data_IF_806032932849
#
_entry.id   IF_806032932849
#
_cell.length_a   1.000
_cell.length_b   1.000
_cell.length_c   1.000
_cell.angle_alpha   90.00
_cell.angle_beta   90.00
_cell.angle_gamma   90.00
#
_symmetry.space_group_name_H-M   'P 1'
#
loop_
_entity.id
_entity.type
_entity.pdbx_description
1 polymer ?
#
# COMPACT_ATOMS: atom_id res chain seq x y z
N UNK A 1 0.45 4.24 -5.01
CA UNK A 1 0.45 3.14 -5.89
C UNK A 1 2.41 2.68 -5.88
N UNK A 2 3.27 3.29 -5.49
CA UNK A 2 4.63 2.59 -5.36
C UNK A 2 4.28 1.41 -4.39
N UNK A 3 3.80 1.77 -3.33
CA UNK A 3 3.50 0.91 -2.26
C UNK A 3 2.63 -0.07 -2.14
N UNK A 4 1.77 -0.12 -2.80
CA UNK A 4 0.98 -1.48 -3.39
C UNK A 4 2.01 -2.55 -4.66
N UNK A 5 2.23 -1.63 -5.11
CA UNK A 5 3.54 -2.81 -6.14
C UNK A 5 3.96 -3.28 -5.72
N UNK A 6 4.90 -2.80 -4.60
CA UNK A 6 5.51 -4.05 -3.97
C UNK A 6 5.00 -4.78 -2.89
N UNK A 7 3.61 -4.66 -2.47
CA UNK A 7 3.11 -5.57 -1.75
C UNK A 7 2.28 -6.66 -2.50
N UNK A 8 1.60 -6.17 -3.57
CA UNK A 8 1.57 -7.28 -4.29
C UNK A 8 2.49 -7.64 -4.72
N UNK A 9 3.05 -7.54 -5.31
CA UNK A 9 5.03 -8.18 -5.92
C UNK A 9 5.19 -9.10 -5.16
N UNK A 10 5.90 -10.79 -5.52
CA UNK A 10 6.54 -11.79 -4.46
C UNK A 10 7.84 -11.28 -3.88
N UNK A 11 8.69 -10.41 -4.65
CA UNK A 11 9.94 -10.15 -4.32
C UNK A 11 9.85 -9.29 -2.79
N UNK A 12 10.80 -10.16 -2.14
CA UNK A 12 11.72 -9.60 -1.11
C UNK A 12 10.71 -9.54 0.25
N UNK A 13 10.91 -9.00 1.48
CA UNK A 13 10.39 -9.06 2.48
C UNK A 13 9.96 -7.48 2.53
N UNK A 14 8.78 -7.19 2.47
CA UNK A 14 8.78 -5.21 2.55
C UNK A 14 8.44 -4.96 3.55
N UNK A 15 8.72 -4.00 3.67
CA UNK A 15 9.14 -3.02 5.01
C UNK A 15 7.92 -1.32 4.55
N UNK A 16 7.07 -1.24 5.40
CA UNK A 16 6.49 -0.11 5.40
C UNK A 16 7.33 1.08 5.81
N UNK A 17 7.07 1.91 5.79
CA UNK A 17 7.64 3.27 6.35
C UNK A 17 6.93 3.54 7.59
N UNK A 18 6.44 4.37 8.41
CA UNK A 18 5.87 5.07 9.66
C UNK A 18 6.23 6.04 9.90
N UNK A 19 5.91 7.48 9.63
CA UNK A 19 6.38 8.39 9.43
C UNK A 19 5.98 9.70 10.80
N UNK A 20 6.33 10.71 11.37
CA UNK A 20 6.33 11.96 11.42
C UNK A 20 6.10 12.62 10.04
N UNK A 21 5.68 13.92 10.64
CA UNK A 21 5.24 15.36 9.38
C UNK A 21 6.21 16.07 10.51
N UNK A 22 7.21 16.70 8.98
CA UNK A 22 7.76 17.36 9.68
C UNK A 22 7.92 18.84 8.11
N UNK A 23 8.53 19.63 8.17
CA UNK A 23 8.73 20.80 7.26
C UNK A 23 9.68 20.85 6.81
N UNK A 24 10.94 20.55 7.73
CA UNK A 24 12.34 20.81 7.88
C UNK A 24 13.08 19.50 7.96
N UNK A 25 14.44 19.38 7.39
CA UNK A 25 15.17 17.52 7.46
C UNK A 25 15.74 17.58 8.42
N UNK A 26 15.57 18.77 9.75
CA UNK A 26 16.45 18.46 10.97
C UNK A 26 14.78 18.83 11.76
N UNK A 27 13.79 18.87 11.45
CA UNK A 27 13.08 18.78 12.59
C UNK A 27 12.72 17.44 13.41
N UNK A 28 12.46 17.44 14.31
CA UNK A 28 12.19 16.58 15.38
C UNK A 28 10.71 15.85 15.67
N UNK A 29 10.88 14.86 16.29
CA UNK A 29 9.20 14.62 16.16
C UNK A 29 8.80 15.48 17.66
N UNK A 30 7.55 15.21 17.27
CA UNK A 30 6.35 16.06 18.41
C UNK A 30 7.37 15.81 19.57
N UNK A 31 7.07 16.86 20.55
CA UNK A 31 7.76 16.82 21.55
C UNK A 31 6.99 18.43 22.53
N UNK A 32 6.95 17.90 23.84
CA UNK A 32 7.11 18.72 24.76
C UNK A 32 8.14 19.88 24.86
N UNK A 33 8.07 20.87 25.37
CA UNK A 33 9.41 22.20 25.56
C UNK A 33 10.65 21.40 26.30
N UNK A 34 9.91 20.43 27.30
CA UNK A 34 11.02 19.75 28.38
C UNK A 34 11.63 18.59 27.27
N UNK A 35 11.21 18.33 26.07
CA UNK A 35 11.99 17.27 25.20
C UNK A 35 11.26 15.75 25.20
N UNK A 36 10.48 15.73 25.72
CA UNK A 36 9.42 14.79 26.26
C UNK A 36 8.48 14.05 24.92
N UNK A 37 9.18 13.03 24.16
CA UNK A 37 8.10 13.09 22.89
C UNK A 37 6.62 12.81 23.06
N UNK A 38 6.20 13.05 22.75
CA UNK A 38 4.55 13.07 22.64
C UNK A 38 3.88 11.65 22.13
N UNK A 39 3.12 11.09 22.22
CA UNK A 39 2.61 9.39 21.86
C UNK A 39 1.46 10.15 20.97
N UNK A 40 1.55 8.94 19.71
CA UNK A 40 0.56 9.05 18.96
C UNK A 40 -0.38 8.89 19.09
N UNK A 41 -1.59 9.64 19.09
CA UNK A 41 -3.10 8.88 18.99
C UNK A 41 -3.55 8.68 18.11
N UNK A 42 -4.93 7.44 18.18
CA UNK A 42 -5.87 6.99 17.43
C UNK A 42 -6.99 7.88 17.58
N UNK A 43 -7.28 8.53 16.02
CA UNK A 43 -8.63 9.26 16.47
C UNK A 43 -9.92 7.85 15.64
N UNK A 44 -10.77 8.53 15.74
CA UNK A 44 -12.22 7.25 15.79
C UNK A 44 -12.38 6.99 14.30
N UNK A 45 -11.32 7.53 12.97
CA UNK A 45 -11.23 7.29 11.43
C UNK A 45 -10.06 6.48 11.67
N UNK A 46 -9.37 6.11 12.79
CA UNK A 46 -8.33 5.35 12.34
C UNK A 46 -6.91 5.59 12.36
N UNK A 47 -6.75 6.78 12.20
CA UNK A 47 -5.88 8.08 11.46
C UNK A 47 -5.25 8.00 13.19
N UNK A 48 -3.53 8.73 12.83
CA UNK A 48 -2.97 9.03 14.15
C UNK A 48 -3.09 10.77 14.03
N UNK A 49 -2.64 11.31 15.55
CA UNK A 49 -2.73 12.63 15.47
C UNK A 49 -1.51 12.83 16.41
N UNK A 50 -1.06 14.09 16.71
CA UNK A 50 0.41 14.57 17.28
C UNK A 50 1.39 14.21 16.00
N UNK A 51 0.92 14.56 14.95
CA UNK A 51 2.49 14.57 14.56
C UNK A 51 2.90 13.99 13.72
N UNK A 52 1.80 12.48 14.02
CA UNK A 52 2.66 10.81 13.43
C UNK A 52 1.94 10.70 12.55
N UNK A 53 2.13 10.10 11.02
CA UNK A 53 1.27 10.24 9.66
C UNK A 53 0.93 8.67 9.61
N UNK A 54 1.53 7.70 10.22
CA UNK A 54 0.97 5.99 10.45
C UNK A 54 0.36 5.36 9.08
N UNK A 55 1.48 5.60 8.42
CA UNK A 55 0.92 5.12 6.40
C UNK A 55 0.30 3.47 7.00
N UNK A 56 1.13 2.85 8.12
CA UNK A 56 0.62 1.31 8.15
C UNK A 56 -0.70 1.15 8.24
N UNK A 57 -1.52 2.73 8.68
CA UNK A 57 -3.02 2.11 9.04
C UNK A 57 -3.44 3.17 7.78
N UNK A 58 -3.26 3.56 6.62
CA UNK A 58 -3.99 4.21 5.80
C UNK A 58 -4.54 2.72 4.89
N UNK A 59 -5.81 2.72 4.68
CA UNK A 59 -6.89 1.65 3.87
C UNK A 59 -6.23 1.39 2.65
N UNK A 60 -5.43 2.01 2.15
CA UNK A 60 -4.83 1.23 1.08
C UNK A 60 -3.40 0.37 0.96
N UNK A 61 -3.03 0.94 2.23
CA UNK A 61 -1.83 0.23 2.93
C UNK A 61 -1.99 -1.10 3.64
N UNK A 62 -2.95 -1.35 4.58
CA UNK A 62 -2.89 -2.41 5.38
C UNK A 62 -3.81 -2.95 4.19
N UNK A 63 -4.50 -3.01 3.54
CA UNK A 63 -5.57 -4.27 2.68
C UNK A 63 -4.88 -4.32 2.00
N UNK A 64 -3.64 -3.56 1.50
CA UNK A 64 -2.69 -4.56 0.39
C UNK A 64 -1.70 -5.66 1.29
N UNK A 65 -1.36 -5.12 2.35
CA UNK A 65 -0.69 -6.05 3.18
C UNK A 65 -1.52 -7.22 3.33
N UNK A 66 -3.22 -7.10 3.70
CA UNK A 66 -3.77 -8.77 3.76
C UNK A 66 -4.13 -9.33 2.25
N UNK A 67 -4.00 -8.45 0.96
CA UNK A 67 -4.09 -8.96 -0.30
C UNK A 67 -2.61 -9.78 -0.36
N UNK A 68 -1.33 -9.27 0.52
CA UNK A 68 0.31 -9.84 0.25
C UNK A 68 0.17 -11.50 0.67
N UNK A 69 -0.93 -11.71 2.29
CA UNK A 69 -1.24 -12.83 3.08
C UNK A 69 -2.10 -13.70 2.10
N UNK A 70 -2.89 -13.21 1.77
CA UNK A 70 -4.03 -13.98 0.85
C UNK A 70 -3.22 -14.50 -0.41
N UNK A 71 -2.22 -13.58 -1.41
CA UNK A 71 -1.15 -14.41 -1.94
C UNK A 71 -0.18 -14.91 -2.17
N UNK A 72 0.47 -15.02 -0.56
CA UNK A 72 0.96 -16.00 -0.31
C UNK A 72 1.97 -17.04 -1.24
N UNK A 73 2.77 -17.14 -1.06
CA UNK A 73 3.57 -18.35 -1.86
C UNK A 73 3.53 -18.10 -3.05
N UNK A 74 2.74 -17.24 -3.98
CA UNK A 74 2.10 -17.53 -5.57
C UNK A 74 2.91 -16.58 -5.91
N UNK A 75 3.42 -16.87 -7.78
CA UNK A 75 4.03 -16.02 -8.40
C UNK A 75 3.42 -14.59 -9.31
N UNK A 76 3.81 -14.18 -9.99
CA UNK A 76 3.16 -13.16 -10.79
C UNK A 76 2.82 -14.14 -11.85
N UNK A 77 1.53 -14.02 -12.42
CA UNK A 77 0.75 -14.59 -13.36
C UNK A 77 -0.15 -13.67 -14.38
N UNK A 78 -0.18 -13.98 -15.66
CA UNK A 78 -1.24 -13.14 -16.60
C UNK A 78 -0.57 -11.41 -16.43
N UNK A 79 0.46 -11.24 -16.94
CA UNK A 79 0.79 -10.23 -16.65
C UNK A 79 0.54 -9.39 -17.84
N UNK A 80 -0.17 -8.08 -18.01
CA UNK A 80 -1.01 -7.20 -18.92
C UNK A 80 0.04 -6.00 -18.88
N UNK A 81 -0.12 -5.21 -19.89
CA UNK A 81 0.40 -3.99 -20.19
C UNK A 81 -0.06 -3.24 -21.31
N UNK A 82 -0.01 -2.11 -21.66
CA UNK A 82 -0.44 -1.11 -22.97
C UNK A 82 0.89 -0.64 -23.08
N UNK A 83 1.93 -1.73 -22.84
CA UNK A 83 3.05 -1.21 -23.28
C UNK A 83 3.35 0.20 -23.13
N UNK A 84 2.76 1.19 -22.09
CA UNK A 84 3.19 2.57 -21.67
C UNK A 84 2.91 2.37 -19.98
N UNK A 85 2.21 3.21 -19.49
CA UNK A 85 1.82 3.85 -18.17
C UNK A 85 0.45 2.85 -17.57
N UNK A 86 0.03 1.77 -18.27
CA UNK A 86 -0.75 0.63 -17.35
C UNK A 86 -0.26 -0.65 -17.59
N UNK A 87 -0.57 -1.48 -16.44
CA UNK A 87 0.20 -2.53 -16.06
C UNK A 87 -1.61 -3.46 -15.28
N UNK A 88 -1.34 -4.87 -15.45
CA UNK A 88 -2.08 -5.30 -14.13
C UNK A 88 -1.26 -6.84 -14.28
N UNK A 89 -1.32 -7.26 -13.01
CA UNK A 89 -1.33 -9.17 -13.41
C UNK A 89 -2.07 -9.66 -11.88
N UNK A 90 -2.03 -10.71 -11.82
CA UNK A 90 -2.78 -11.41 -10.61
C UNK A 90 -1.56 -12.35 -10.03
N UNK A 91 -1.90 -13.02 -8.96
CA UNK A 91 -1.26 -13.85 -8.07
C UNK A 91 -2.57 -15.08 -7.57
N UNK A 92 -2.72 -15.62 -7.94
CA UNK A 92 -3.43 -17.16 -7.52
C UNK A 92 -4.94 -16.67 -7.31
N UNK A 93 -5.24 -16.38 -5.70
CA UNK A 93 -6.56 -15.37 -5.70
C UNK A 93 -6.15 -13.87 -5.33
N UNK A 94 -4.97 -13.92 -6.03
CA UNK A 94 -5.39 -11.71 -6.48
C UNK A 94 -5.44 -11.29 -7.66
N UNK A 95 -5.54 -10.06 -7.80
CA UNK A 95 -5.24 -9.35 -8.93
C UNK A 95 -4.93 -7.71 -8.72
N UNK A 96 -4.10 -7.24 -9.10
CA UNK A 96 -4.00 -5.97 -9.34
C UNK A 96 -3.85 -5.32 -11.00
N UNK A 97 -4.24 -4.01 -11.02
CA UNK A 97 -4.07 -3.06 -11.77
C UNK A 97 -3.48 -1.59 -11.77
N UNK A 98 -3.12 -1.14 -12.32
CA UNK A 98 -2.32 0.18 -12.05
C UNK A 98 -2.44 1.31 -13.30
N UNK A 99 -2.71 2.39 -12.93
CA UNK A 99 -2.41 3.40 -14.52
C UNK A 99 -1.64 4.52 -13.41
N UNK A 100 -0.73 5.06 -14.27
CA UNK A 100 -0.22 6.04 -14.18
C UNK A 100 -0.69 7.21 -15.32
N UNK A 101 -1.18 6.87 -16.19
CA UNK A 101 -1.35 7.47 -17.18
C UNK A 101 -2.93 6.88 -17.96
N UNK A 102 -4.38 8.18 -18.17
CA UNK A 102 -5.18 7.67 -18.97
C UNK A 102 -5.98 6.84 -17.94
N UNK A 103 -7.15 6.10 -18.70
CA UNK A 103 -8.30 5.46 -17.96
C UNK A 103 -8.05 4.14 -18.31
N UNK A 104 -8.26 3.07 -17.61
CA UNK A 104 -7.96 1.34 -17.46
C UNK A 104 -8.99 1.14 -17.68
N UNK A 105 -9.27 1.11 -19.25
CA UNK A 105 -10.75 0.47 -19.33
C UNK A 105 -10.83 -0.93 -20.11
N UNK A 106 -10.29 -2.57 -19.95
CA UNK A 106 -9.61 -3.31 -20.74
C UNK A 106 -10.73 -4.61 -19.97
N UNK A 107 -11.00 -5.37 -21.38
CA UNK A 107 -11.31 -6.66 -20.12
C UNK A 107 -9.92 -7.76 -20.16
N UNK A 108 -9.32 -7.96 -18.71
CA UNK A 108 -8.23 -8.29 -18.32
C UNK A 108 -8.72 -9.99 -17.61
N UNK A 109 -8.04 -11.37 -18.15
CA UNK A 109 -8.23 -12.31 -17.26
C UNK A 109 -7.57 -12.35 -15.90
N UNK A 110 -8.00 -12.14 -14.97
CA UNK A 110 -7.78 -12.30 -13.79
C UNK A 110 -7.53 -13.36 -13.01
N UNK A 111 -8.01 -14.58 -13.46
CA UNK A 111 -8.02 -16.30 -12.65
C UNK A 111 -7.98 -16.25 -11.53
N UNK A 112 -9.25 -15.05 -10.81
CA UNK A 112 -10.25 -15.29 -9.90
C UNK A 112 -11.19 -16.40 -10.01
N UNK A 113 -11.66 -16.99 -9.05
CA UNK A 113 -12.85 -17.71 -9.64
C UNK A 113 -14.03 -17.04 -9.68
N UNK A 114 -14.79 -17.65 -9.97
CA UNK A 114 -16.53 -16.60 -10.36
C UNK A 114 -16.83 -16.25 -9.24
N UNK A 115 -16.88 -17.02 -8.31
CA UNK A 115 -18.00 -17.38 -6.95
C UNK A 115 -17.35 -16.30 -5.78
N UNK A 116 -16.42 -15.43 -5.62
CA UNK A 116 -15.78 -14.90 -4.78
C UNK A 116 -16.54 -13.30 -4.52
N UNK A 117 -17.77 -13.16 -4.44
CA UNK A 117 -18.80 -12.04 -4.55
C UNK A 117 -20.09 -12.21 -3.98
#
# INVERSE_FOLDING_TARGET
MATAFMLAHPYGIPRVMCSFAFETREQDPSQTDDGVLISSEIDDNGTCNNGYLCEHRWRQIFSMVEFRNVVEGTKVKNWWSNNDQQIAFSRSMGFVSFTSWGDLNENLYTNLPWNLL
#
